data_IF_107366918798
#
_entry.id   IF_107366918798
#
_cell.length_a   1.000
_cell.length_b   1.000
_cell.length_c   1.000
_cell.angle_alpha   90.00
_cell.angle_beta   90.00
_cell.angle_gamma   90.00
#
_symmetry.space_group_name_H-M   'P 1'
#
loop_
_entity.id
_entity.type
_entity.pdbx_description
1 polymer ?
#
# COMPACT_ATOMS: atom_id res chain seq x y z
N UNK A 1 -30.45 12.13 -10.40
CA UNK A 1 -29.28 11.65 -10.87
C UNK A 1 -29.54 10.32 -11.57
N UNK A 2 -28.83 9.60 -12.26
CA UNK A 2 -28.05 8.07 -12.75
C UNK A 2 -27.09 7.98 -12.11
N UNK A 3 -27.29 6.67 -11.78
CA UNK A 3 -25.56 6.14 -11.02
C UNK A 3 -24.67 6.78 -12.52
N UNK A 4 -25.05 6.08 -13.86
CA UNK A 4 -24.34 6.27 -14.92
C UNK A 4 -24.10 8.19 -15.34
N UNK A 5 -24.91 8.68 -14.60
CA UNK A 5 -24.25 9.98 -14.94
C UNK A 5 -23.66 10.82 -13.63
N UNK A 6 -23.68 10.00 -12.75
CA UNK A 6 -22.89 10.13 -11.89
C UNK A 6 -21.27 9.46 -11.84
N UNK A 7 -21.49 8.67 -12.39
CA UNK A 7 -19.74 7.94 -12.46
C UNK A 7 -19.19 8.70 -14.03
N UNK A 8 -19.66 9.32 -14.97
CA UNK A 8 -19.25 10.01 -15.80
C UNK A 8 -18.69 11.84 -15.23
N UNK A 9 -19.86 11.76 -14.33
CA UNK A 9 -19.38 13.91 -13.67
C UNK A 9 -17.90 13.51 -12.99
N UNK A 10 -17.93 12.02 -12.57
CA UNK A 10 -16.48 11.85 -11.94
C UNK A 10 -15.60 11.24 -12.47
N UNK A 11 -15.40 11.54 -14.13
CA UNK A 11 -15.01 10.89 -15.05
C UNK A 11 -14.37 9.92 -15.14
N UNK A 12 -15.49 8.67 -15.03
CA UNK A 12 -15.51 7.19 -15.47
C UNK A 12 -15.95 7.03 -16.88
N UNK A 13 -15.69 6.74 -17.98
CA UNK A 13 -16.00 6.28 -18.96
C UNK A 13 -16.86 4.77 -18.92
N UNK A 14 -17.96 4.81 -19.05
CA UNK A 14 -18.96 3.44 -18.69
C UNK A 14 -19.47 3.47 -20.20
N UNK A 15 -19.49 2.47 -20.59
CA UNK A 15 -19.87 1.52 -21.30
C UNK A 15 -20.89 0.24 -21.07
N UNK A 16 -22.56 0.69 -20.48
CA UNK A 16 -23.33 -0.32 -19.80
C UNK A 16 -22.90 -0.41 -17.96
N UNK A 17 -23.93 -1.06 -17.65
CA UNK A 17 -23.53 -1.52 -15.89
C UNK A 17 -23.89 -2.94 -16.14
N UNK A 18 -22.94 -3.12 -15.13
CA UNK A 18 -22.67 -4.76 -14.53
C UNK A 18 -22.71 -4.30 -13.08
N UNK A 19 -23.77 -5.00 -12.45
CA UNK A 19 -24.33 -4.90 -10.94
C UNK A 19 -23.07 -5.62 -10.09
N UNK A 20 -22.98 -5.18 -8.80
CA UNK A 20 -22.88 -6.05 -7.48
C UNK A 20 -21.12 -6.00 -7.58
N UNK A 21 -20.46 -6.35 -8.65
CA UNK A 21 -18.82 -6.50 -8.53
C UNK A 21 -18.38 -4.90 -9.05
N UNK A 22 -17.18 -4.82 -8.52
CA UNK A 22 -16.06 -4.00 -8.41
C UNK A 22 -15.62 -3.95 -10.46
N UNK A 23 -15.75 -2.80 -11.14
CA UNK A 23 -15.57 -3.22 -12.92
C UNK A 23 -14.66 -1.90 -12.64
N UNK A 24 -13.82 -2.33 -13.25
CA UNK A 24 -12.46 -1.47 -13.90
C UNK A 24 -12.58 -1.02 -14.95
N UNK A 25 -12.62 0.49 -15.45
CA UNK A 25 -13.09 1.76 -16.72
C UNK A 25 -11.71 2.46 -16.71
N UNK A 26 -11.91 2.41 -17.91
CA UNK A 26 -11.35 4.05 -18.31
C UNK A 26 -12.00 5.01 -17.71
N UNK A 27 -10.89 6.13 -17.96
CA UNK A 27 -11.19 8.14 -17.32
C UNK A 27 -10.88 8.29 -18.39
N UNK A 28 -11.54 9.63 -18.69
CA UNK A 28 -11.42 10.89 -19.36
C UNK A 28 -10.24 11.35 -19.64
N UNK A 29 -9.35 11.34 -18.43
CA UNK A 29 -7.84 11.80 -18.49
C UNK A 29 -6.76 10.73 -18.92
N UNK A 30 -7.65 9.03 -19.04
CA UNK A 30 -6.95 8.03 -19.38
C UNK A 30 -7.50 7.14 -19.91
N UNK A 31 -7.97 7.27 -21.29
CA UNK A 31 -8.54 6.37 -21.61
C UNK A 31 -8.69 4.97 -22.09
N UNK A 32 -7.38 5.16 -22.48
CA UNK A 32 -6.74 3.61 -22.09
C UNK A 32 -6.39 2.41 -21.29
N UNK A 33 -6.10 3.39 -20.74
CA UNK A 33 -6.16 2.68 -18.87
C UNK A 33 -6.68 2.20 -17.87
N UNK A 34 -7.20 1.53 -17.33
CA UNK A 34 -8.58 0.99 -16.61
C UNK A 34 -7.64 1.70 -14.92
N UNK A 35 -7.86 3.20 -15.47
CA UNK A 35 -7.40 4.20 -14.24
C UNK A 35 -9.29 4.60 -13.45
N UNK A 36 -9.96 4.24 -13.78
CA UNK A 36 -11.59 4.03 -13.04
C UNK A 36 -11.66 3.09 -12.66
N UNK A 37 -13.22 2.88 -11.46
CA UNK A 37 -13.58 1.96 -10.93
C UNK A 37 -15.04 2.31 -10.38
N UNK A 38 -15.63 1.34 -10.79
CA UNK A 38 -16.94 1.78 -10.31
C UNK A 38 -17.60 -0.01 -9.68
N UNK A 39 -18.64 0.64 -8.54
CA UNK A 39 -19.66 -1.01 -8.22
C UNK A 39 -21.06 -0.09 -7.98
N UNK A 40 -21.91 -0.94 -8.52
CA UNK A 40 -23.35 -0.73 -8.04
C UNK A 40 -23.99 -1.96 -8.22
N UNK A 41 -25.43 -1.65 -6.99
CA UNK A 41 -26.16 -2.55 -6.76
C UNK A 41 -27.89 -2.40 -7.24
N UNK A 42 -27.92 -1.26 -7.65
CA UNK A 42 -28.99 -0.88 -8.88
C UNK A 42 -29.54 0.13 -8.06
N UNK A 43 -28.91 0.62 -6.56
CA UNK A 43 -29.65 1.66 -5.74
C UNK A 43 -28.35 2.77 -5.22
N UNK A 44 -27.69 2.08 -4.89
CA UNK A 44 -26.17 2.40 -4.34
C UNK A 44 -25.07 2.30 -4.71
N UNK A 45 -23.98 3.09 -5.02
CA UNK A 45 -22.80 2.37 -5.55
C UNK A 45 -21.33 3.23 -5.16
N UNK A 46 -20.79 3.16 -5.93
CA UNK A 46 -19.15 4.29 -5.47
C UNK A 46 -18.33 4.02 -6.60
N UNK A 47 -18.06 5.26 -6.98
CA UNK A 47 -16.90 5.29 -7.99
C UNK A 47 -15.79 5.99 -7.85
N UNK A 48 -15.05 5.67 -8.57
CA UNK A 48 -13.10 6.49 -7.84
C UNK A 48 -12.88 6.38 -9.53
N UNK A 49 -11.88 7.86 -9.66
CA UNK A 49 -10.87 7.80 -10.65
C UNK A 49 -9.12 7.90 -9.63
N UNK A 50 -8.81 6.72 -10.07
CA UNK A 50 -7.33 6.89 -9.14
C UNK A 50 -6.76 8.21 -9.31
N UNK A 51 -6.46 8.59 -10.45
CA UNK A 51 -5.95 9.59 -10.78
C UNK A 51 -6.15 11.25 -10.19
N UNK A 52 -7.65 11.52 -10.00
CA UNK A 52 -8.09 12.15 -9.54
C UNK A 52 -8.76 12.54 -7.60
N UNK A 53 -9.33 11.14 -7.03
CA UNK A 53 -10.08 10.67 -6.01
C UNK A 53 -9.20 10.16 -5.19
N UNK A 54 -9.22 10.49 -3.72
CA UNK A 54 -8.75 9.93 -2.89
C UNK A 54 -9.48 9.33 -2.24
N UNK A 55 -10.71 8.79 -2.16
CA UNK A 55 -11.77 8.18 -1.72
C UNK A 55 -12.98 8.17 -2.75
N UNK A 56 -13.39 6.93 -2.37
CA UNK A 56 -14.64 6.30 -2.92
C UNK A 56 -15.83 7.48 -3.14
N UNK A 57 -16.35 7.95 -4.51
CA UNK A 57 -17.37 8.75 -4.03
C UNK A 57 -18.91 7.73 -3.94
N UNK A 58 -19.61 7.99 -3.35
CA UNK A 58 -21.13 7.30 -3.17
C UNK A 58 -21.72 7.98 -3.39
N UNK A 59 -22.81 7.12 -4.54
CA UNK A 59 -24.21 7.42 -5.35
C UNK A 59 -25.00 6.94 -4.32
N UNK A 60 -25.82 7.69 -4.05
CA UNK A 60 -27.43 6.67 -3.57
C UNK A 60 -28.21 7.39 -4.21
N UNK A 61 -29.04 7.16 -4.63
CA UNK A 61 -30.19 7.11 -5.43
C UNK A 61 -31.47 7.70 -4.42
N UNK A 62 -32.18 8.77 -5.14
CA UNK A 62 -32.84 9.67 -4.69
C UNK A 62 -34.58 8.96 -3.65
N UNK A 63 -34.68 8.27 -4.70
CA UNK A 63 -36.00 7.08 -4.68
C UNK A 63 -35.64 6.73 -3.38
N UNK A 64 -37.34 6.16 -2.60
CA UNK A 64 -37.40 5.39 -1.54
C UNK A 64 -36.91 4.42 -1.72
N UNK A 65 -35.85 4.40 -0.49
CA UNK A 65 -35.07 2.98 -0.51
C UNK A 65 -36.24 1.37 -0.05
N UNK A 66 -36.52 1.06 -1.03
CA UNK A 66 -36.80 -0.11 -1.28
C UNK A 66 -35.96 -1.34 -0.62
N UNK A 67 -36.13 -1.85 0.51
CA UNK A 67 -35.62 -3.17 1.21
C UNK A 67 -35.48 -4.22 -0.30
N UNK A 68 -34.64 -4.58 -0.80
CA UNK A 68 -34.49 -5.54 -1.68
C UNK A 68 -33.40 -6.92 -1.02
N UNK A 69 -34.10 -7.95 -0.44
CA UNK A 69 -33.92 -9.20 -0.07
C UNK A 69 -32.38 -9.82 -0.70
N UNK A 70 -32.42 -9.70 -2.24
CA UNK A 70 -31.56 -10.45 -3.25
C UNK A 70 -30.31 -9.48 -2.89
N UNK A 71 -30.51 -8.28 -3.07
CA UNK A 71 -29.17 -7.41 -2.62
C UNK A 71 -28.57 -7.15 -1.98
N UNK A 72 -29.54 -7.76 -0.81
CA UNK A 72 -29.12 -8.04 1.07
C UNK A 72 -28.00 -9.14 0.80
N UNK A 73 -28.66 -10.26 0.82
CA UNK A 73 -28.09 -11.90 0.15
C UNK A 73 -26.90 -11.75 -0.95
N UNK A 74 -26.59 -11.28 -2.06
CA UNK A 74 -25.80 -10.75 -2.31
C UNK A 74 -24.50 -10.11 -1.93
N UNK A 75 -24.69 -9.58 -1.38
CA UNK A 75 -23.63 -8.18 -0.29
C UNK A 75 -23.15 -9.24 0.66
N UNK A 76 -24.26 -9.96 1.30
CA UNK A 76 -23.79 -11.16 2.35
C UNK A 76 -22.98 -12.08 1.51
N UNK A 77 -23.28 -12.32 0.93
CA UNK A 77 -22.25 -13.77 -0.05
C UNK A 77 -20.99 -12.84 -0.55
N UNK A 78 -20.60 -11.82 -0.90
CA UNK A 78 -19.74 -11.30 -1.48
C UNK A 78 -18.83 -11.27 -0.21
N UNK A 79 -19.57 -10.52 0.77
CA UNK A 79 -18.55 -10.39 2.54
C UNK A 79 -17.97 -11.53 2.32
N UNK A 80 -18.92 -13.09 2.36
CA UNK A 80 -18.40 -14.21 2.79
C UNK A 80 -17.35 -14.85 2.11
N UNK A 81 -17.44 -14.52 0.32
CA UNK A 81 -16.44 -14.80 -0.51
C UNK A 81 -14.89 -13.71 0.03
N UNK A 82 -15.24 -12.75 0.13
CA UNK A 82 -14.08 -11.98 0.75
C UNK A 82 -13.45 -12.35 2.18
N UNK A 83 -13.76 -12.50 2.71
CA UNK A 83 -13.33 -12.97 4.10
C UNK A 83 -12.68 -14.44 4.23
N UNK A 84 -13.40 -15.87 3.13
CA UNK A 84 -12.90 -16.93 2.53
C UNK A 84 -11.18 -16.51 2.03
N UNK A 85 -11.48 -15.63 0.99
CA UNK A 85 -10.30 -15.24 0.53
C UNK A 85 -9.40 -14.76 1.32
N UNK A 86 -9.62 -13.92 2.17
CA UNK A 86 -8.63 -13.58 3.18
C UNK A 86 -7.85 -14.61 3.78
N UNK A 87 -8.75 -15.59 4.74
CA UNK A 87 -8.39 -16.39 5.15
C UNK A 87 -7.29 -17.62 4.49
N UNK A 88 -7.77 -17.74 3.66
CA UNK A 88 -6.91 -18.17 2.58
C UNK A 88 -5.39 -18.18 2.20
N UNK A 89 -5.94 -16.38 1.59
CA UNK A 89 -4.18 -15.95 1.62
C UNK A 89 -2.95 -15.97 3.27
N UNK A 90 -4.01 -15.72 4.49
CA UNK A 90 -3.16 -15.70 5.64
C UNK A 90 -2.45 -17.17 5.93
N UNK A 91 -3.81 -17.97 5.57
CA UNK A 91 -2.67 -19.33 5.44
C UNK A 91 -2.03 -19.96 4.59
N UNK A 92 -1.91 -19.31 3.48
CA UNK A 92 -0.88 -19.39 2.64
C UNK A 92 0.39 -18.65 2.93
N UNK A 93 0.45 -17.61 3.58
CA UNK A 93 1.27 -16.77 3.82
C UNK A 93 1.51 -17.28 4.79
N UNK A 94 0.99 -17.97 6.43
CA UNK A 94 1.63 -18.34 7.42
C UNK A 94 1.91 -20.02 6.98
N UNK A 95 2.07 -20.82 5.76
CA UNK A 95 3.03 -21.90 5.01
C UNK A 95 4.50 -21.24 4.62
N UNK A 96 4.01 -20.24 3.82
CA UNK A 96 4.96 -19.60 2.94
C UNK A 96 6.16 -19.14 4.03
N UNK A 97 5.82 -18.11 5.00
CA UNK A 97 6.94 -18.33 5.75
C UNK A 97 7.52 -19.27 6.68
N UNK A 98 6.67 -20.62 6.93
CA UNK A 98 7.53 -21.22 7.57
C UNK A 98 8.31 -22.15 6.65
N UNK A 99 8.26 -22.04 5.58
CA UNK A 99 9.16 -22.95 4.33
C UNK A 99 10.48 -22.18 4.30
N UNK A 100 10.84 -20.69 4.35
CA UNK A 100 11.22 -19.84 4.15
C UNK A 100 12.92 -20.14 4.80
N UNK A 101 13.74 -20.45 4.22
CA UNK A 101 15.03 -20.19 4.40
C UNK A 101 16.32 -18.75 4.47
N UNK A 102 17.21 -18.95 5.62
CA UNK A 102 17.90 -17.70 5.76
C UNK A 102 18.80 -17.96 4.48
N UNK A 103 18.60 -16.70 3.42
CA UNK A 103 19.89 -16.56 2.18
C UNK A 103 19.98 -15.53 1.84
N UNK A 104 21.29 -14.96 1.42
CA UNK A 104 21.16 -13.39 0.49
C UNK A 104 20.27 -13.60 -0.63
N UNK A 105 19.61 -12.07 -1.18
CA UNK A 105 19.05 -12.33 -2.43
C UNK A 105 19.06 -11.59 -3.24
N UNK A 106 19.24 -11.67 -4.23
CA UNK A 106 19.75 -10.96 -5.54
C UNK A 106 19.24 -9.14 -5.15
N UNK A 107 18.14 -9.01 -5.07
CA UNK A 107 17.65 -7.62 -4.95
C UNK A 107 17.78 -7.07 -4.10
N UNK A 108 18.23 -7.64 -2.64
CA UNK A 108 18.44 -6.85 -1.83
C UNK A 108 20.07 -6.70 -1.84
N UNK A 109 20.90 -7.81 -2.32
CA UNK A 109 22.76 -7.12 -2.98
C UNK A 109 22.49 -5.86 -3.06
N UNK A 110 21.70 -5.80 -4.58
CA UNK A 110 21.52 -4.51 -5.37
C UNK A 110 21.38 -3.47 -4.83
N UNK A 111 20.89 -3.32 -3.84
CA UNK A 111 20.35 -2.69 -2.38
C UNK A 111 21.18 -2.13 -1.76
N UNK A 112 22.26 -2.59 -1.55
CA UNK A 112 23.55 -2.59 -0.90
C UNK A 112 23.12 -3.51 0.23
N UNK A 113 22.17 -4.03 0.65
CA UNK A 113 22.23 -5.24 1.98
C UNK A 113 22.70 -6.68 1.37
N UNK A 114 24.11 -6.97 1.72
CA UNK A 114 24.48 -8.41 1.93
C UNK A 114 24.45 -9.08 3.12
N UNK A 115 23.32 -9.26 3.53
CA UNK A 115 22.64 -10.23 4.58
C UNK A 115 21.83 -11.15 4.62
N UNK A 116 21.50 -12.06 5.08
CA UNK A 116 20.75 -13.16 5.38
C UNK A 116 19.17 -12.96 5.41
N UNK A 117 17.86 -13.28 4.56
CA UNK A 117 17.06 -12.66 4.74
C UNK A 117 16.05 -13.74 4.40
N UNK A 118 14.79 -14.19 4.89
CA UNK A 118 13.45 -15.12 4.46
C UNK A 118 13.69 -15.40 2.83
N UNK A 119 14.31 -16.54 2.33
CA UNK A 119 13.88 -16.55 1.12
C UNK A 119 12.71 -18.30 0.84
N UNK A 120 11.60 -18.18 -0.06
CA UNK A 120 11.18 -19.02 -0.35
C UNK A 120 11.33 -19.54 -1.46
N UNK A 121 12.07 -20.31 -2.46
CA UNK A 121 11.71 -20.49 -3.76
C UNK A 121 12.24 -19.56 -4.37
N UNK A 122 13.24 -18.70 -4.04
CA UNK A 122 14.03 -17.14 -4.91
C UNK A 122 13.30 -16.30 -4.79
N UNK A 123 12.37 -15.98 -3.96
CA UNK A 123 11.52 -14.89 -3.34
C UNK A 123 12.07 -14.76 -1.95
N UNK A 124 12.60 -13.26 -2.20
CA UNK A 124 12.06 -12.82 -0.94
C UNK A 124 11.22 -12.63 -0.28
N UNK A 125 10.57 -13.08 0.79
CA UNK A 125 9.59 -12.93 1.93
C UNK A 125 9.34 -11.83 2.26
N UNK A 126 8.56 -11.14 2.67
CA UNK A 126 8.41 -9.75 3.29
C UNK A 126 6.89 -9.93 4.15
N UNK A 127 6.87 -10.59 5.67
CA UNK A 127 5.40 -10.59 6.16
C UNK A 127 4.82 -9.09 6.44
N UNK A 128 3.52 -9.34 6.06
CA UNK A 128 2.65 -8.10 6.33
C UNK A 128 1.75 -8.44 7.32
N UNK A 129 1.81 -7.16 8.67
CA UNK A 129 0.42 -7.67 9.55
C UNK A 129 -0.46 -6.20 9.75
N UNK A 130 -1.40 -6.48 10.24
CA UNK A 130 -2.22 -5.35 10.92
C UNK A 130 -2.02 -6.16 12.83
N UNK A 131 -1.30 -4.88 13.08
CA UNK A 131 -0.65 -4.69 14.88
C UNK A 131 -0.44 -6.46 14.66
N UNK A 132 -0.18 -7.33 15.28
CA UNK A 132 0.14 -8.77 15.50
C UNK A 132 -0.22 -9.70 14.70
N UNK A 133 -1.50 -9.34 13.67
CA UNK A 133 -2.23 -10.52 12.88
C UNK A 133 -1.12 -10.77 11.63
N UNK A 134 -0.57 -11.70 11.13
CA UNK A 134 -0.19 -12.25 10.15
C UNK A 134 -1.28 -11.93 9.07
N UNK A 135 -0.93 -10.77 8.07
CA UNK A 135 -2.73 -10.93 6.94
C UNK A 135 -2.01 -11.36 5.49
N UNK A 136 -0.51 -11.49 5.44
CA UNK A 136 -0.04 -11.69 4.00
C UNK A 136 1.12 -11.47 4.19
N UNK A 137 1.95 -11.67 3.16
CA UNK A 137 3.43 -11.40 2.61
C UNK A 137 3.63 -10.42 1.05
N UNK A 138 4.50 -9.92 1.39
CA UNK A 138 4.54 -9.54 -0.22
C UNK A 138 6.00 -10.46 -0.67
N UNK A 139 5.74 -10.75 -2.09
CA UNK A 139 7.15 -11.81 -2.08
C UNK A 139 7.73 -10.62 -3.37
N UNK A 140 8.76 -10.66 -3.37
CA UNK A 140 9.88 -9.57 -4.02
C UNK A 140 11.00 -10.98 -4.87
N UNK A 141 11.00 -10.78 -6.26
CA UNK A 141 11.68 -11.70 -7.46
C UNK A 141 13.14 -11.38 -7.49
N UNK A 142 13.98 -12.03 -7.58
CA UNK A 142 15.61 -11.28 -7.85
C UNK A 142 15.71 -10.16 -8.80
N UNK A 143 14.98 -10.16 -9.50
CA UNK A 143 15.01 -8.82 -10.90
C UNK A 143 14.22 -7.69 -10.07
N UNK A 144 13.93 -7.66 -8.81
CA UNK A 144 12.65 -6.80 -7.57
C UNK A 144 11.24 -6.72 -8.13
N UNK A 145 10.85 -7.78 -9.27
CA UNK A 145 9.30 -7.70 -9.34
C UNK A 145 8.30 -7.98 -7.96
N UNK A 146 7.60 -7.07 -7.72
CA UNK A 146 7.05 -7.20 -6.59
C UNK A 146 5.75 -7.66 -6.32
N UNK A 147 5.26 -8.84 -5.58
CA UNK A 147 4.16 -9.51 -5.90
C UNK A 147 3.40 -9.84 -4.27
N UNK A 148 1.71 -9.50 -4.30
CA UNK A 148 1.30 -9.68 -3.45
C UNK A 148 0.46 -11.12 -3.22
N UNK A 149 -0.13 -11.62 -2.44
CA UNK A 149 -1.09 -13.22 -2.59
C UNK A 149 -2.31 -12.59 -2.55
N UNK A 150 -2.91 -13.57 -3.94
CA UNK A 150 -4.29 -12.86 -3.93
C UNK A 150 -5.42 -13.54 -2.78
N UNK A 151 -6.10 -12.34 -2.86
CA UNK A 151 -6.82 -11.81 -1.70
C UNK A 151 -6.42 -11.30 -0.17
N UNK A 152 -5.05 -11.11 -0.18
CA UNK A 152 -4.42 -10.91 1.05
C UNK A 152 -5.47 -9.47 1.60
N UNK A 153 -5.32 -8.93 2.88
CA UNK A 153 -5.03 -7.52 3.26
C UNK A 153 -4.00 -7.00 3.28
N UNK A 154 -3.75 -5.66 2.70
CA UNK A 154 -3.21 -4.70 1.95
C UNK A 154 -3.13 -3.59 3.34
N UNK A 155 -4.70 -3.27 3.18
CA UNK A 155 -5.02 -1.45 4.24
C UNK A 155 -4.22 -2.07 5.49
N UNK A 156 -4.01 -1.03 6.05
CA UNK A 156 -3.56 -1.13 7.45
C UNK A 156 -2.39 -2.01 8.04
N UNK A 157 -1.70 -2.96 7.09
CA UNK A 157 -0.49 -3.65 6.82
C UNK A 157 0.74 -3.58 6.64
N UNK A 158 1.43 -3.60 7.58
CA UNK A 158 2.77 -3.14 7.93
C UNK A 158 3.61 -4.14 7.95
N UNK A 159 5.11 -3.86 7.59
CA UNK A 159 6.07 -4.94 8.16
C UNK A 159 6.94 -3.66 9.17
N UNK A 160 7.15 -3.62 10.51
CA UNK A 160 7.34 -3.32 11.53
C UNK A 160 9.23 -3.36 11.70
N UNK A 161 9.90 -2.75 11.80
CA UNK A 161 11.84 -2.75 12.09
C UNK A 161 11.78 -2.25 13.26
N UNK A 162 12.20 -2.52 14.53
CA UNK A 162 12.51 -1.79 15.61
C UNK A 162 11.13 -1.97 16.56
N UNK A 163 11.51 -1.62 17.59
CA UNK A 163 10.54 -1.98 19.28
C UNK A 163 10.02 -0.64 19.56
N UNK A 164 10.71 0.85 19.68
CA UNK A 164 10.48 1.51 20.64
C UNK A 164 11.32 2.88 19.18
N UNK A 165 11.15 4.08 20.41
CA UNK A 165 11.30 5.05 18.96
C UNK A 165 10.25 5.82 18.28
N UNK A 166 10.76 6.95 17.62
CA UNK A 166 9.82 7.77 16.95
C UNK A 166 9.41 7.03 16.03
N UNK A 167 8.09 6.98 15.41
CA UNK A 167 7.38 6.04 14.11
C UNK A 167 8.08 7.09 12.80
N UNK A 168 8.35 6.17 11.65
CA UNK A 168 8.50 6.61 10.31
C UNK A 168 7.76 5.55 9.69
N UNK A 169 7.33 6.47 8.87
CA UNK A 169 6.64 5.50 7.98
C UNK A 169 7.25 5.23 6.22
N UNK A 170 7.64 4.55 6.02
CA UNK A 170 8.08 4.59 4.38
C UNK A 170 7.15 3.63 3.44
N UNK A 171 7.60 3.69 2.60
CA UNK A 171 6.68 2.52 1.09
C UNK A 171 7.14 1.62 1.27
N UNK A 172 8.61 1.08 0.94
CA UNK A 172 9.40 -0.23 0.49
C UNK A 172 10.63 -0.94 1.63
N UNK A 173 10.80 -1.72 1.48
CA UNK A 173 11.50 -2.52 2.67
C UNK A 173 13.15 -2.14 2.24
N UNK A 174 13.39 -1.99 1.04
CA UNK A 174 14.45 -1.27 1.09
C UNK A 174 14.91 -0.04 1.73
N UNK A 175 14.06 1.18 1.20
CA UNK A 175 13.43 1.73 1.96
C UNK A 175 14.15 2.37 3.50
N UNK A 176 13.14 1.47 3.58
CA UNK A 176 13.08 0.93 5.85
C UNK A 176 14.09 0.29 6.13
N UNK A 177 14.93 -0.27 5.48
CA UNK A 177 16.36 -0.78 5.64
C UNK A 177 17.03 -0.11 5.81
N UNK A 178 17.17 0.76 5.05
CA UNK A 178 18.24 1.93 4.38
C UNK A 178 18.38 2.72 5.56
N UNK A 179 16.69 3.47 5.92
CA UNK A 179 15.96 4.57 7.30
C UNK A 179 16.68 3.63 8.81
N UNK A 180 16.84 2.52 8.54
CA UNK A 180 17.14 1.88 10.01
C UNK A 180 18.58 2.03 10.33
N UNK A 181 19.36 1.67 8.91
CA UNK A 181 20.52 1.95 9.11
C UNK A 181 21.15 3.68 9.67
N UNK A 182 21.04 4.18 9.01
CA UNK A 182 20.62 6.06 9.24
C UNK A 182 20.50 5.96 10.49
N UNK A 183 20.02 5.87 11.39
CA UNK A 183 18.62 5.75 12.54
C UNK A 183 19.88 5.21 13.98
N UNK A 184 20.73 3.86 13.02
CA UNK A 184 21.61 3.40 14.12
C UNK A 184 22.55 4.12 13.90
N UNK A 185 23.20 4.85 12.98
CA UNK A 185 24.33 5.40 12.94
C UNK A 185 24.01 6.92 14.01
N UNK A 186 22.74 6.98 13.77
CA UNK A 186 22.55 8.40 14.47
C UNK A 186 22.16 8.42 15.94
N UNK A 187 22.30 7.20 16.71
CA UNK A 187 21.74 6.17 17.45
C UNK A 187 20.60 6.81 18.47
N UNK A 188 19.72 7.01 17.47
CA UNK A 188 18.05 7.52 17.53
C UNK A 188 17.20 6.23 17.18
N UNK A 189 16.71 5.60 18.20
CA UNK A 189 15.65 5.09 18.48
C UNK A 189 14.79 4.56 17.45
N UNK A 190 14.24 4.06 16.64
CA UNK A 190 12.72 4.33 16.01
C UNK A 190 12.25 2.91 15.31
N UNK A 191 10.58 3.01 15.34
CA UNK A 191 9.69 2.47 15.38
C UNK A 191 9.34 2.26 13.49
N UNK A 192 10.43 1.56 12.32
CA UNK A 192 9.89 1.75 11.35
C UNK A 192 8.74 0.94 10.44
N UNK A 193 7.76 2.03 10.01
CA UNK A 193 6.61 0.97 9.27
C UNK A 193 6.97 1.16 8.10
N UNK A 194 7.30 -0.26 7.02
CA UNK A 194 7.18 -0.37 5.80
C UNK A 194 5.63 -0.64 5.27
N UNK A 195 5.14 0.31 4.79
CA UNK A 195 3.62 0.07 4.66
C UNK A 195 3.33 -0.56 3.03
N UNK A 196 4.08 -0.60 2.11
CA UNK A 196 3.88 -0.97 0.88
C UNK A 196 3.35 -0.54 -0.21
N UNK A 197 2.61 0.46 0.17
CA UNK A 197 2.20 1.11 -0.84
C UNK A 197 2.14 2.73 -0.55
N UNK A 198 1.80 3.97 -1.52
CA UNK A 198 1.98 5.22 -0.74
C UNK A 198 0.76 5.66 -0.16
N UNK A 199 -0.48 4.72 -0.68
CA UNK A 199 -2.06 5.29 0.02
C UNK A 199 -1.98 4.32 1.70
N UNK A 200 -0.97 3.29 1.58
CA UNK A 200 -1.12 2.63 2.86
C UNK A 200 -0.46 3.40 3.91
N UNK A 201 0.28 3.88 2.92
CA UNK A 201 1.31 4.47 4.32
C UNK A 201 0.49 5.69 4.62
N UNK A 202 -0.70 6.90 4.52
CA UNK A 202 -1.31 7.27 4.90
C UNK A 202 -2.18 7.31 5.73
N UNK A 203 -2.96 5.52 5.31
CA UNK A 203 -3.83 4.64 6.16
C UNK A 203 -3.23 4.33 7.48
N UNK A 204 -1.55 3.91 7.47
CA UNK A 204 -0.89 3.91 8.57
C UNK A 204 -0.43 4.42 9.53
N UNK A 205 -0.36 5.93 8.57
CA UNK A 205 0.29 6.80 9.43
C UNK A 205 -1.33 7.47 10.42
N UNK A 206 -2.05 7.67 9.40
CA UNK A 206 -3.01 8.62 10.44
C UNK A 206 -3.82 7.78 11.72
N UNK A 207 -2.78 6.20 12.08
CA UNK A 207 -2.75 5.82 13.30
C UNK A 207 -1.28 6.01 14.38
N UNK A 208 -0.80 6.96 13.96
CA UNK A 208 0.62 7.12 14.45
C UNK A 208 0.11 8.48 15.06
N UNK A 209 1.47 9.05 16.29
CA UNK A 209 1.24 10.25 16.34
C UNK A 209 2.58 10.86 15.97
N UNK A 210 2.43 12.41 15.35
CA UNK A 210 3.57 12.42 14.55
C UNK A 210 4.99 11.78 13.55
N UNK A 211 4.29 11.00 13.15
CA UNK A 211 5.33 10.17 12.14
C UNK A 211 6.32 10.95 11.58
N UNK A 212 7.59 10.62 11.43
CA UNK A 212 7.94 11.13 10.24
C UNK A 212 8.47 10.35 9.11
N UNK A 213 7.42 10.94 7.81
CA UNK A 213 7.12 10.69 6.48
C UNK A 213 8.68 10.42 5.70
N UNK A 214 9.09 9.51 5.21
CA UNK A 214 10.24 9.20 4.34
C UNK A 214 9.31 8.76 2.74
N UNK A 215 9.72 10.03 2.04
CA UNK A 215 8.62 10.00 0.82
C UNK A 215 9.47 9.52 -0.17
N UNK A 216 9.17 8.63 -1.45
CA UNK A 216 9.41 8.13 -2.62
C UNK A 216 9.49 9.61 -3.17
N UNK A 217 10.45 10.42 -4.07
CA UNK A 217 10.30 11.37 -4.67
C UNK A 217 9.44 11.66 -6.47
N UNK A 218 8.61 10.82 -5.86
CA UNK A 218 7.84 11.09 -7.20
C UNK A 218 6.27 11.33 -7.09
N UNK A 219 5.33 11.98 -8.35
CA UNK A 219 4.37 12.09 -7.84
C UNK A 219 3.38 11.60 -6.45
N UNK A 220 3.22 10.69 -6.49
CA UNK A 220 2.68 9.72 -6.18
C UNK A 220 2.82 9.48 -4.36
N UNK A 221 4.36 9.33 -4.47
CA UNK A 221 4.94 9.71 -2.51
C UNK A 221 4.97 10.77 -2.58
N UNK A 222 5.00 12.04 -3.01
CA UNK A 222 5.10 13.79 -2.66
C UNK A 222 3.44 13.76 -2.39
N UNK A 223 2.90 13.31 -2.89
CA UNK A 223 1.25 13.89 -3.10
C UNK A 223 0.55 13.05 -1.57
N UNK A 224 0.98 11.54 -1.14
CA UNK A 224 0.59 10.89 -0.09
C UNK A 224 1.29 11.45 1.12
N UNK A 225 2.49 12.14 1.23
CA UNK A 225 3.50 12.52 2.20
C UNK A 225 2.85 13.28 2.62
N UNK A 226 2.20 15.08 1.49
CA UNK A 226 1.90 16.44 1.68
C UNK A 226 0.22 15.71 2.66
N UNK A 227 0.03 14.37 2.64
CA UNK A 227 -1.39 14.10 3.96
C UNK A 227 -1.28 13.61 4.68
N UNK A 228 0.25 13.39 5.06
CA UNK A 228 0.43 12.61 6.21
C UNK A 228 1.04 13.88 7.05
N UNK A 229 2.11 14.95 6.75
CA UNK A 229 2.78 16.15 7.25
C UNK A 229 3.01 17.05 6.72
N UNK A 230 3.19 18.16 7.49
CA UNK A 230 3.49 19.51 6.66
C UNK A 230 5.11 19.57 6.04
N UNK A 231 6.11 18.45 6.93
CA UNK A 231 7.42 18.29 6.82
C UNK A 231 7.56 17.00 6.72
N UNK A 232 8.54 16.45 5.99
CA UNK A 232 8.68 15.51 5.52
C UNK A 232 9.82 15.24 4.71
N UNK A 233 10.95 13.76 4.98
CA UNK A 233 12.39 13.60 3.56
C UNK A 233 11.98 13.31 2.60
N UNK A 234 12.89 13.79 1.63
CA UNK A 234 12.78 13.75 -0.30
C UNK A 234 14.53 13.55 -0.63
N UNK A 235 14.59 12.91 -1.64
CA UNK A 235 15.78 12.63 -1.69
C UNK A 235 15.87 13.81 -3.32
N UNK A 236 16.81 13.45 -3.90
CA UNK A 236 16.09 14.39 -5.66
C UNK A 236 15.32 13.38 -5.87
N UNK A 237 14.96 14.54 -7.27
CA UNK A 237 13.65 14.07 -8.07
C UNK A 237 14.06 12.21 -8.77
N UNK A 238 12.94 11.29 -8.29
CA UNK A 238 12.88 10.34 -8.90
C UNK A 238 13.75 9.18 -7.84
N UNK A 239 14.18 9.72 -6.64
CA UNK A 239 15.03 8.98 -5.96
C UNK A 239 14.20 8.65 -4.34
N UNK A 240 14.20 7.22 -4.34
CA UNK A 240 13.94 6.70 -2.84
C UNK A 240 15.25 6.88 -1.54
N UNK A 241 14.80 6.56 -0.48
CA UNK A 241 15.76 7.06 0.50
C UNK A 241 16.98 6.15 -0.03
N UNK A 242 16.90 4.85 -0.17
CA UNK A 242 17.64 3.78 -0.45
C UNK A 242 18.53 4.23 -1.76
N UNK A 243 18.10 4.40 -2.59
CA UNK A 243 18.66 5.60 -3.88
C UNK A 243 19.62 6.51 -3.21
N UNK A 244 19.16 6.96 -2.79
CA UNK A 244 19.92 8.27 -2.16
C UNK A 244 20.88 8.07 -0.93
N UNK A 245 20.84 7.05 0.16
CA UNK A 245 21.94 6.24 0.69
C UNK A 245 22.81 5.39 -0.36
N UNK A 246 22.48 5.23 -1.41
CA UNK A 246 23.45 4.37 -2.25
C UNK A 246 24.91 5.41 -3.24
N UNK A 247 24.45 6.84 -3.11
CA UNK A 247 24.92 7.90 -3.88
C UNK A 247 25.74 8.09 -3.01
N UNK A 248 25.17 8.96 -2.04
CA UNK A 248 26.00 9.58 -0.58
C UNK A 248 26.16 8.91 0.24
N UNK A 249 26.16 7.27 0.10
CA UNK A 249 26.34 6.95 1.99
C UNK A 249 25.66 7.13 2.80
N UNK A 250 25.95 6.04 3.88
CA UNK A 250 24.61 6.37 4.84
C UNK A 250 24.82 7.30 6.04
N UNK A 251 26.61 7.79 5.96
CA UNK A 251 26.68 8.79 6.72
C UNK A 251 26.14 10.15 6.76
N UNK A 252 26.01 10.49 5.27
CA UNK A 252 25.70 11.75 4.74
C UNK A 252 23.89 11.64 4.63
N UNK A 253 23.01 10.81 4.70
CA UNK A 253 22.19 10.89 4.60
C UNK A 253 21.47 10.30 5.78
N UNK A 254 22.25 9.69 6.86
CA UNK A 254 21.94 10.08 7.96
C UNK A 254 21.66 11.37 8.08
N UNK A 255 22.72 12.51 8.04
CA UNK A 255 22.82 13.48 8.65
C UNK A 255 21.73 14.39 8.25
N UNK A 256 21.16 14.11 6.76
CA UNK A 256 20.02 14.90 6.36
C UNK A 256 18.73 14.35 7.30
N UNK A 257 18.85 13.51 8.12
CA UNK A 257 17.81 13.36 8.79
C UNK A 257 17.54 14.54 10.24
N UNK A 258 18.77 14.56 10.81
CA UNK A 258 18.90 15.73 12.32
C UNK A 258 17.94 16.56 11.80
N UNK A 259 17.36 17.45 11.02
CA UNK A 259 16.10 18.53 10.97
C UNK A 259 14.99 17.96 11.17
N UNK A 260 14.64 16.78 11.26
CA UNK A 260 13.45 15.97 11.22
C UNK A 260 12.98 15.07 12.63
N UNK A 261 14.48 15.01 13.21
CA UNK A 261 14.31 13.77 14.49
C UNK A 261 14.32 14.99 15.62
#
# INVERSE_FOLDING_TARGET
>A
MSFESFAIEHGLLINGLELNKWIRVGTVDHPQKKNGAYIFDGQAGAVINFAVHDKHQIYKSTSNYVYDPHAVAIRQQLQKERLERQEKAQRKASYIISQTTQSRHPYMVRKGFDMNLSVWKELLVVPMRVGSLLVGCQLIAPDGVKRFLTGQITKGASLVIGKEGRDIVCEGLATGMSVRRAMKHLRAPARIHVCFSANNMVDIASSLVNPLVIADNDETGVRSAKKIASTYWLGEAGEDFNDTEQRLGTVEVAESLRGFL
#
